data_IF_131332488344
#
_entry.id   IF_131332488344
#
_cell.length_a   1.000
_cell.length_b   1.000
_cell.length_c   1.000
_cell.angle_alpha   90.00
_cell.angle_beta   90.00
_cell.angle_gamma   90.00
#
_symmetry.space_group_name_H-M   'P 1'
#
loop_
_entity.id
_entity.type
_entity.pdbx_description
1 polymer ?
#
# COMPACT_ATOMS: atom_id res chain seq x y z
N UNK A 1 -4.60 -13.12 -1.09
CA UNK A 1 -3.89 -13.10 -2.07
C UNK A 1 -2.36 -11.93 -1.26
N UNK A 2 -1.48 -11.46 -0.99
CA UNK A 2 -0.64 -10.48 -0.45
C UNK A 2 0.34 -10.18 -1.60
N UNK A 3 0.45 -8.58 -2.08
CA UNK A 3 0.92 -8.38 -2.88
C UNK A 3 2.06 -7.02 -2.20
N UNK A 4 3.11 -6.88 -3.18
CA UNK A 4 4.00 -6.43 -2.50
C UNK A 4 4.41 -5.26 -3.54
N UNK A 5 4.49 -4.37 -3.04
CA UNK A 5 4.52 -3.22 -3.81
C UNK A 5 5.66 -2.08 -3.33
N UNK A 6 6.81 -1.77 -4.02
CA UNK A 6 7.65 -0.61 -3.73
C UNK A 6 7.32 0.75 -4.33
N UNK A 7 6.71 1.17 -2.56
CA UNK A 7 5.98 2.18 -2.39
C UNK A 7 6.54 3.84 -2.55
N UNK A 8 6.74 4.62 -3.59
CA UNK A 8 6.79 5.83 -3.70
C UNK A 8 5.68 7.16 -3.15
N UNK A 9 6.27 7.41 -1.78
CA UNK A 9 5.42 8.04 -1.48
C UNK A 9 5.57 9.94 -1.42
N UNK A 10 4.49 10.70 -1.43
CA UNK A 10 4.54 11.93 -1.76
C UNK A 10 5.49 12.95 -0.73
N UNK A 11 5.86 12.32 0.31
CA UNK A 11 6.92 12.59 1.26
C UNK A 11 7.84 10.97 1.29
N UNK A 12 9.21 11.65 1.04
CA UNK A 12 10.03 10.27 1.05
C UNK A 12 10.53 9.69 2.37
N UNK A 13 9.98 9.66 3.67
CA UNK A 13 10.70 9.51 4.69
C UNK A 13 9.57 9.75 5.97
N UNK A 14 8.50 9.92 5.91
CA UNK A 14 7.56 10.60 7.09
C UNK A 14 6.63 8.56 7.01
N UNK A 15 7.14 8.49 8.13
CA UNK A 15 6.16 7.44 8.34
C UNK A 15 4.88 7.42 9.19
N UNK A 16 4.33 8.43 8.91
CA UNK A 16 2.66 9.02 8.99
C UNK A 16 2.30 8.75 7.90
N UNK A 17 2.78 9.17 6.63
CA UNK A 17 2.60 9.14 4.72
C UNK A 17 2.89 7.73 4.51
N UNK A 18 3.22 7.03 4.86
CA UNK A 18 3.48 5.81 4.56
C UNK A 18 2.16 4.78 4.71
N UNK A 19 1.86 5.19 6.39
CA UNK A 19 0.50 4.60 6.64
C UNK A 19 -0.72 4.79 6.00
N UNK A 20 -0.80 6.02 5.82
CA UNK A 20 -1.83 6.73 5.06
C UNK A 20 -1.76 5.92 3.43
N UNK A 21 -0.73 6.11 3.25
CA UNK A 21 -0.31 6.17 1.62
C UNK A 21 -0.88 4.42 1.34
N UNK A 22 -0.22 3.51 2.14
CA UNK A 22 -0.70 1.60 2.59
C UNK A 22 -1.79 1.57 2.40
N UNK A 23 -2.79 2.34 3.52
CA UNK A 23 -4.10 2.52 3.66
C UNK A 23 -4.84 2.66 2.21
N UNK A 24 -4.58 3.77 1.57
CA UNK A 24 -5.50 4.21 0.39
C UNK A 24 -4.91 2.79 -0.76
N UNK A 25 -3.41 2.40 -0.94
CA UNK A 25 -3.52 1.44 -2.11
C UNK A 25 -4.07 0.20 -1.84
N UNK A 26 -3.97 -0.11 -0.56
CA UNK A 26 -4.75 -1.60 -0.21
C UNK A 26 -6.31 -1.63 -0.69
N UNK A 27 -7.24 -0.46 -0.08
CA UNK A 27 -8.67 0.01 -0.32
C UNK A 27 -8.70 0.12 -1.41
N UNK A 28 -8.47 0.62 -2.17
CA UNK A 28 -8.17 0.35 -3.63
C UNK A 28 -7.84 -0.96 -4.39
N UNK A 29 -6.90 -1.40 -4.25
CA UNK A 29 -6.38 -2.81 -4.66
C UNK A 29 -7.80 -4.06 -4.31
N UNK A 30 -8.03 -4.01 -3.14
CA UNK A 30 -9.06 -4.61 -2.62
C UNK A 30 -10.73 -4.63 -3.45
N UNK A 31 -10.56 -3.21 -3.40
CA UNK A 31 -12.16 -2.84 -4.44
C UNK A 31 -12.41 -3.59 -5.71
N UNK A 32 -10.77 -3.10 -6.75
CA UNK A 32 -10.46 -3.91 -7.82
C UNK A 32 -9.67 -5.02 -8.03
N UNK A 33 -9.70 -5.70 -7.06
CA UNK A 33 -8.91 -7.09 -7.32
C UNK A 33 -9.38 -7.89 -5.79
N UNK A 34 -10.52 -8.70 -5.53
CA UNK A 34 -11.24 -9.17 -4.73
C UNK A 34 -10.57 -10.39 -4.43
N UNK A 35 -9.48 -10.92 -4.52
CA UNK A 35 -8.42 -11.76 -4.23
C UNK A 35 -7.63 -11.18 -3.16
N UNK A 36 -7.01 -9.69 -3.47
CA UNK A 36 -6.32 -9.35 -2.59
C UNK A 36 -6.63 -9.08 -1.04
N UNK A 37 -5.43 -9.47 -0.24
CA UNK A 37 -6.15 -9.50 1.33
C UNK A 37 -5.49 -8.59 1.88
N UNK A 38 -3.80 -8.18 1.74
CA UNK A 38 -3.07 -7.52 1.82
C UNK A 38 -1.86 -7.11 1.42
N UNK A 39 -1.37 -5.52 1.63
CA UNK A 39 -0.61 -5.10 1.03
C UNK A 39 0.63 -4.55 1.76
N UNK A 40 1.82 -4.90 1.46
CA UNK A 40 3.05 -4.62 2.00
C UNK A 40 4.27 -4.01 1.28
N UNK A 41 5.37 -2.97 1.88
CA UNK A 41 6.28 -2.71 1.37
C UNK A 41 7.38 -3.44 0.92
N UNK A 42 8.09 -3.31 0.01
CA UNK A 42 9.66 -3.97 -0.83
C UNK A 42 10.15 -3.03 -0.48
N UNK A 43 11.30 -2.79 0.80
CA UNK A 43 12.32 -1.99 0.50
C UNK A 43 13.70 -2.67 -0.21
#
# INVERSE_FOLDING_TARGET
>A
GIVYLHMQGACAGCPSSTATLKHGIENMLKHYISEVTEVRAID
#
